data_IF_021918580697
#
_entry.id   IF_021918580697
#
_cell.length_a   1.000
_cell.length_b   1.000
_cell.length_c   1.000
_cell.angle_alpha   90.00
_cell.angle_beta   90.00
_cell.angle_gamma   90.00
#
_symmetry.space_group_name_H-M   'P 1'
#
loop_
_entity.id
_entity.type
_entity.pdbx_description
1 polymer ?
#
# COMPACT_ATOMS: atom_id res chain seq x y z
N UNK A 1 2.89 4.02 8.46
CA UNK A 1 2.07 4.92 9.56
C UNK A 1 1.27 5.40 8.25
N UNK A 2 0.17 6.12 8.57
CA UNK A 2 -0.94 6.85 7.52
C UNK A 2 0.44 8.06 7.00
N UNK A 3 -0.16 8.17 5.29
CA UNK A 3 0.54 8.88 4.77
C UNK A 3 1.81 7.87 4.24
N UNK A 4 2.01 6.74 4.48
CA UNK A 4 3.15 5.94 3.86
C UNK A 4 2.68 5.43 2.23
N UNK A 5 3.93 5.61 1.68
CA UNK A 5 3.43 5.24 0.10
C UNK A 5 3.70 3.64 -0.03
N UNK A 6 2.47 3.06 -0.52
CA UNK A 6 2.53 1.67 -0.64
C UNK A 6 2.09 0.75 -1.94
N UNK A 7 2.42 -0.15 -2.01
CA UNK A 7 1.88 -1.08 -3.23
C UNK A 7 0.90 -1.66 -2.60
N UNK A 8 0.22 -1.99 -3.61
CA UNK A 8 -0.80 -2.82 -3.16
C UNK A 8 -1.43 -4.28 -4.01
N UNK A 9 -1.32 -5.34 -4.10
CA UNK A 9 -1.21 -6.96 -4.57
C UNK A 9 -2.22 -6.71 -5.26
N UNK A 10 -3.05 -6.96 -6.30
CA UNK A 10 -4.07 -6.85 -7.80
C UNK A 10 -4.58 -8.26 -6.88
N UNK A 11 -5.56 -8.95 -6.59
CA UNK A 11 -6.55 -9.65 -6.65
C UNK A 11 -6.38 -11.09 -8.01
N UNK A 12 -6.67 -10.03 -9.31
CA UNK A 12 -7.74 -10.25 -10.19
C UNK A 12 -6.01 -10.78 -11.25
N UNK A 13 -4.59 -9.86 -11.03
CA UNK A 13 -3.59 -10.11 -12.25
C UNK A 13 -2.75 -10.51 -11.15
N UNK A 14 -2.59 -10.90 -9.57
CA UNK A 14 -1.94 -11.01 -8.93
C UNK A 14 -0.53 -10.46 -8.91
N UNK A 15 -0.94 -9.12 -9.80
CA UNK A 15 0.65 -8.08 -9.72
C UNK A 15 0.64 -7.15 -8.79
N UNK A 16 1.60 -6.54 -8.30
CA UNK A 16 1.71 -5.38 -7.23
C UNK A 16 1.61 -4.06 -7.85
N UNK A 17 0.90 -3.08 -7.45
CA UNK A 17 0.26 -1.82 -8.45
C UNK A 17 0.90 -1.15 -7.06
N UNK A 18 1.30 0.09 -7.95
CA UNK A 18 1.88 1.12 -6.88
C UNK A 18 0.76 2.43 -7.15
N UNK A 19 1.32 3.69 -6.31
CA UNK A 19 0.98 4.63 -6.23
C UNK A 19 -0.22 4.86 -5.28
N UNK A 20 -0.33 4.68 -4.14
CA UNK A 20 -1.03 4.11 -2.73
C UNK A 20 -0.48 4.66 -1.69
N UNK A 21 -1.52 4.82 -1.05
CA UNK A 21 -0.94 5.52 0.60
C UNK A 21 -1.90 5.03 1.25
N UNK A 22 -1.23 4.68 2.54
CA UNK A 22 -1.76 4.36 3.96
C UNK A 22 -3.02 5.51 4.52
N UNK A 23 -4.19 5.19 4.63
CA UNK A 23 -5.05 6.38 4.99
C UNK A 23 -5.35 5.41 6.39
N UNK A 24 -5.38 4.29 6.78
CA UNK A 24 -5.86 3.94 7.83
C UNK A 24 -5.13 2.52 8.21
N UNK A 25 -4.55 2.51 9.71
CA UNK A 25 -3.96 1.15 9.94
C UNK A 25 -4.62 0.59 11.00
N UNK A 26 -5.73 -0.67 10.78
CA UNK A 26 -6.64 -1.24 11.82
C UNK A 26 -5.85 -2.40 11.83
N UNK A 27 -5.81 -2.53 13.21
CA UNK A 27 -5.35 -4.01 14.68
C UNK A 27 -6.45 -4.95 14.12
N UNK A 28 -5.99 -5.98 13.78
CA UNK A 28 -6.88 -7.13 13.70
C UNK A 28 -6.35 -8.26 14.53
N UNK A 29 -7.28 -9.52 14.83
CA UNK A 29 -7.03 -9.97 15.73
C UNK A 29 -5.83 -11.63 14.83
N UNK A 30 -4.63 -11.38 15.31
CA UNK A 30 -3.12 -11.97 14.41
C UNK A 30 -2.94 -11.03 12.78
N UNK A 31 -3.28 -9.90 12.73
CA UNK A 31 -3.14 -9.61 11.64
C UNK A 31 -2.95 -7.96 11.86
N UNK A 32 -2.73 -7.12 10.67
CA UNK A 32 -2.92 -6.09 10.37
C UNK A 32 -3.83 -5.89 9.45
N UNK A 33 -4.58 -4.87 8.81
CA UNK A 33 -5.61 -4.19 7.96
C UNK A 33 -5.35 -3.05 7.53
N UNK A 34 -5.47 -2.47 6.01
CA UNK A 34 -4.77 -1.09 5.93
C UNK A 34 -5.80 -0.83 5.11
N UNK A 35 -6.14 0.40 5.52
CA UNK A 35 -6.72 1.12 4.20
C UNK A 35 -5.98 2.33 3.38
N UNK A 36 -6.05 2.13 2.11
CA UNK A 36 -5.40 2.99 0.95
C UNK A 36 -6.44 3.92 0.48
N UNK A 37 -5.02 4.89 -0.20
CA UNK A 37 -6.07 5.83 -0.60
C UNK A 37 -5.07 5.79 -2.29
N UNK A 38 -5.78 5.83 -3.07
CA UNK A 38 -5.21 5.72 -4.71
C UNK A 38 -4.64 6.94 -4.95
N UNK A 39 -3.60 7.53 -5.20
CA UNK A 39 -2.59 8.81 -5.29
C UNK A 39 -3.32 9.39 -6.74
N UNK A 40 -3.53 8.31 -7.44
CA UNK A 40 -4.08 8.88 -9.27
C UNK A 40 -5.55 9.98 -9.08
N UNK A 41 -6.25 9.31 -8.50
CA UNK A 41 -7.50 10.00 -8.65
C UNK A 41 -7.91 10.79 -6.80
N UNK A 42 -7.14 10.62 -5.72
CA UNK A 42 -7.44 10.25 -4.38
C UNK A 42 -8.68 9.76 -3.94
N UNK A 43 -9.14 9.15 -4.75
CA UNK A 43 -10.26 7.88 -4.22
C UNK A 43 -9.55 7.01 -3.04
N UNK A 44 -10.28 6.89 -1.86
CA UNK A 44 -9.95 5.48 -0.72
C UNK A 44 -10.19 4.36 -1.64
N UNK A 45 -10.17 3.15 -1.35
CA UNK A 45 -10.04 1.97 -1.89
C UNK A 45 -11.39 1.22 -0.86
N UNK A 46 -12.14 1.39 -0.95
CA UNK A 46 -13.45 0.78 -0.07
C UNK A 46 -13.11 -0.73 0.44
N UNK A 47 -11.64 -1.40 -0.15
CA UNK A 47 -11.50 -2.88 -0.07
C UNK A 47 -10.17 -2.35 1.28
N UNK A 48 -10.49 -3.26 2.20
CA UNK A 48 -9.41 -3.20 3.52
C UNK A 48 -8.62 -4.48 2.97
N UNK A 49 -7.02 -4.23 3.16
CA UNK A 49 -5.75 -4.68 2.48
C UNK A 49 -5.08 -5.22 3.28
N UNK A 50 -5.04 -6.88 3.74
CA UNK A 50 -4.25 -7.36 4.70
C UNK A 50 -2.41 -7.07 4.87
N UNK A 51 -1.91 -6.99 6.01
CA UNK A 51 -0.44 -7.10 5.35
C UNK A 51 0.62 -7.79 4.32
N UNK A 52 -0.32 -9.11 3.80
CA UNK A 52 0.14 -10.33 2.91
C UNK A 52 -0.13 -9.51 1.43
N UNK A 53 -1.13 -8.33 1.47
CA UNK A 53 -1.19 -7.58 0.10
C UNK A 53 -0.80 -6.01 0.34
N UNK A 54 -0.15 -6.16 1.37
CA UNK A 54 0.38 -4.56 1.21
C UNK A 54 1.66 -4.65 1.29
N UNK A 55 2.73 -3.86 0.33
CA UNK A 55 3.81 -3.65 0.98
C UNK A 55 4.30 -2.32 0.87
N UNK A 56 5.47 -1.55 1.73
CA UNK A 56 5.74 -0.43 1.51
C UNK A 56 6.29 -0.29 0.60
N UNK A 57 5.94 0.80 -0.26
CA UNK A 57 7.06 1.17 -1.75
C UNK A 57 8.59 1.15 -0.94
N UNK A 58 9.20 0.34 -1.76
CA UNK A 58 10.48 0.43 -1.57
C UNK A 58 11.14 1.96 -2.72
N UNK A 59 11.14 3.12 -1.94
CA UNK A 59 11.79 4.20 -2.70
C UNK A 59 12.92 3.57 -3.46
N UNK A 60 12.96 3.74 -4.61
CA UNK A 60 14.38 4.43 -5.20
C UNK A 60 15.36 5.00 -4.26
N UNK A 61 16.16 4.74 -3.39
CA UNK A 61 17.31 5.39 -2.78
C UNK A 61 18.40 4.59 -3.54
N UNK A 62 18.55 4.27 -4.94
CA UNK A 62 19.69 3.70 -5.38
C UNK A 62 19.73 5.11 -5.78
N UNK A 63 20.63 5.74 -4.94
CA UNK A 63 21.87 7.12 -5.13
C UNK A 63 22.74 6.52 -5.91
N UNK A 64 22.79 6.23 -7.27
CA UNK A 64 23.66 6.51 -8.11
C UNK A 64 24.76 7.06 -7.16
N UNK A 65 25.95 6.11 -7.21
CA UNK A 65 27.16 6.63 -6.85
C UNK A 65 27.41 7.40 -7.64
N UNK A 66 28.09 9.03 -8.33
CA UNK A 66 28.78 9.09 -9.31
C UNK A 66 29.97 9.88 -7.95
#
# INVERSE_FOLDING_TARGET
MPGTRVEVRSRFEGSWARGFEIVEVMEQNGGAAFRVRRRSDGSVLPALFADGDVREERGKNDMWWI
#
